data_IF_916513310010
#
_entry.id   IF_916513310010
#
_cell.length_a   1.000
_cell.length_b   1.000
_cell.length_c   1.000
_cell.angle_alpha   90.00
_cell.angle_beta   90.00
_cell.angle_gamma   90.00
#
_symmetry.space_group_name_H-M   'P 1'
#
loop_
_entity.id
_entity.type
_entity.pdbx_description
1 polymer ?
#
# COMPACT_ATOMS: atom_id res chain seq x y z
N UNK A 1 3.08 -2.85 -16.02
CA UNK A 1 3.75 -4.17 -16.75
C UNK A 1 5.32 -4.50 -16.96
N UNK A 2 6.23 -3.04 -16.98
CA UNK A 2 7.22 -3.09 -17.92
C UNK A 2 8.38 -3.51 -16.17
N UNK A 3 7.88 -3.59 -15.04
CA UNK A 3 8.75 -3.72 -14.18
C UNK A 3 9.07 -5.58 -13.97
N UNK A 4 7.68 -6.29 -14.43
CA UNK A 4 7.62 -7.79 -14.35
C UNK A 4 9.25 -8.55 -15.14
N UNK A 5 8.75 -7.84 -16.42
CA UNK A 5 9.10 -8.76 -18.11
C UNK A 5 11.02 -8.20 -17.84
N UNK A 6 11.58 -7.25 -16.99
CA UNK A 6 12.71 -6.78 -16.55
C UNK A 6 13.30 -7.57 -15.21
N UNK A 7 12.43 -8.28 -14.60
CA UNK A 7 13.02 -8.94 -13.37
C UNK A 7 13.76 -10.87 -13.83
N UNK A 8 12.47 -10.96 -14.84
CA UNK A 8 13.10 -12.31 -15.36
C UNK A 8 14.33 -12.68 -16.28
N UNK A 9 14.22 -11.33 -16.56
CA UNK A 9 15.75 -11.41 -17.65
C UNK A 9 17.31 -11.41 -16.05
N UNK A 10 16.86 -10.83 -15.75
CA UNK A 10 17.70 -10.97 -14.70
C UNK A 10 18.24 -11.82 -13.65
N UNK A 11 17.32 -12.29 -13.76
CA UNK A 11 17.14 -14.03 -12.89
C UNK A 11 17.40 -15.24 -13.80
N UNK A 12 17.93 -14.97 -14.61
CA UNK A 12 18.17 -16.03 -15.62
C UNK A 12 20.26 -16.45 -16.11
N UNK A 13 20.26 -14.78 -15.89
CA UNK A 13 21.94 -14.90 -16.25
C UNK A 13 22.77 -14.94 -14.94
N UNK A 14 22.38 -14.78 -13.58
CA UNK A 14 22.93 -14.85 -12.39
C UNK A 14 22.60 -16.14 -11.39
N UNK A 15 23.16 -17.16 -11.28
CA UNK A 15 23.28 -18.16 -10.38
C UNK A 15 23.02 -17.41 -9.07
N UNK A 16 21.58 -16.96 -8.88
CA UNK A 16 21.28 -15.74 -7.61
C UNK A 16 21.90 -16.73 -6.31
N UNK A 17 22.52 -16.61 -5.28
CA UNK A 17 22.82 -17.27 -4.15
C UNK A 17 21.44 -17.14 -3.07
N UNK A 18 21.11 -18.07 -2.55
CA UNK A 18 19.83 -18.03 -0.97
C UNK A 18 20.12 -16.63 -0.35
N UNK A 19 21.77 -15.86 -0.34
CA UNK A 19 21.71 -14.93 0.52
C UNK A 19 20.61 -13.73 -0.16
N UNK A 20 21.13 -13.52 -1.96
CA UNK A 20 20.62 -12.27 -2.49
C UNK A 20 18.87 -12.62 -2.19
N UNK A 21 18.56 -13.42 -2.64
CA UNK A 21 17.26 -14.13 -2.83
C UNK A 21 16.38 -13.38 -1.70
N UNK A 22 17.41 -14.06 -0.22
CA UNK A 22 16.41 -13.70 0.98
C UNK A 22 16.58 -12.28 1.11
N UNK A 23 17.35 -11.34 0.26
CA UNK A 23 17.83 -9.99 0.66
C UNK A 23 16.32 -8.85 -0.32
N UNK A 24 16.65 -10.01 -1.29
CA UNK A 24 15.38 -9.06 -2.20
C UNK A 24 13.68 -9.73 -1.84
N UNK A 25 13.44 -10.68 -1.25
CA UNK A 25 12.32 -11.00 -0.51
C UNK A 25 12.15 -10.18 0.99
N UNK A 26 13.19 -9.64 1.14
CA UNK A 26 12.67 -8.78 3.15
C UNK A 26 13.02 -7.00 1.82
N UNK A 27 13.80 -6.72 0.88
CA UNK A 27 13.66 -5.77 0.30
C UNK A 27 11.99 -5.80 -0.66
N UNK A 28 11.46 -6.63 -0.97
CA UNK A 28 9.77 -6.32 -1.06
C UNK A 28 8.91 -6.79 -0.22
N UNK A 29 9.47 -7.15 0.90
CA UNK A 29 8.75 -7.28 2.12
C UNK A 29 8.59 -5.76 3.18
N UNK A 30 9.65 -5.47 3.25
CA UNK A 30 9.93 -4.00 3.93
C UNK A 30 8.86 -2.84 2.66
N UNK A 31 9.14 -2.80 1.79
CA UNK A 31 8.68 -1.79 0.38
C UNK A 31 7.33 -2.21 0.72
N UNK A 32 6.80 -3.15 0.99
CA UNK A 32 4.85 -3.08 1.49
C UNK A 32 4.90 -1.87 2.40
N UNK A 33 3.87 -1.41 1.70
CA UNK A 33 3.32 0.65 1.94
C UNK A 33 2.58 -0.26 3.13
N UNK A 34 3.28 0.07 4.21
CA UNK A 34 2.18 -0.07 5.22
C UNK A 34 1.20 1.27 5.83
N UNK A 35 0.00 0.83 5.34
CA UNK A 35 -0.97 2.05 5.67
C UNK A 35 -0.81 2.63 6.55
N UNK A 36 -0.78 3.84 6.84
CA UNK A 36 -0.37 3.98 8.03
C UNK A 36 -1.85 4.40 9.06
N UNK A 37 -1.88 2.94 9.86
CA UNK A 37 -3.43 3.22 10.75
C UNK A 37 -3.57 4.42 11.43
N UNK A 38 -4.75 5.32 11.42
CA UNK A 38 -4.86 6.18 12.51
C UNK A 38 -5.60 5.52 13.40
N UNK A 39 -4.50 5.85 14.96
CA UNK A 39 -5.73 5.30 15.78
C UNK A 39 -6.49 6.63 16.66
N UNK A 40 -6.56 7.85 16.47
CA UNK A 40 -7.28 9.06 16.81
C UNK A 40 -7.28 10.11 15.50
N UNK A 41 -8.60 10.59 15.29
CA UNK A 41 -8.94 12.00 14.63
C UNK A 41 -8.96 12.86 15.63
N UNK A 42 -8.30 14.09 15.42
CA UNK A 42 -8.73 15.72 16.34
C UNK A 42 -10.45 15.25 16.66
N UNK A 43 -11.11 15.72 17.36
CA UNK A 43 -12.16 15.87 17.85
C UNK A 43 -13.41 14.02 17.20
N UNK A 44 -12.68 13.42 16.59
CA UNK A 44 -13.30 11.76 16.57
C UNK A 44 -13.97 11.58 17.27
N UNK A 45 -15.35 11.18 17.49
CA UNK A 45 -16.48 10.84 18.21
C UNK A 45 -16.30 9.52 18.83
N UNK A 46 -15.96 8.95 19.80
CA UNK A 46 -15.24 8.24 20.77
C UNK A 46 -16.42 6.78 20.38
N UNK A 47 -17.41 6.93 19.56
CA UNK A 47 -17.92 5.80 19.44
C UNK A 47 -17.70 4.77 18.22
N UNK A 48 -16.38 5.34 17.18
CA UNK A 48 -16.33 4.85 15.75
C UNK A 48 -15.50 3.69 15.95
N UNK A 49 -16.20 2.28 15.59
CA UNK A 49 -15.20 1.33 16.03
C UNK A 49 -14.84 0.80 14.70
N UNK A 50 -14.86 1.58 13.24
CA UNK A 50 -13.82 1.32 12.32
C UNK A 50 -12.53 1.15 12.36
N UNK A 51 -11.74 0.71 11.63
CA UNK A 51 -10.15 0.85 11.41
C UNK A 51 -10.27 2.16 9.97
N UNK A 52 -9.53 3.24 10.15
CA UNK A 52 -9.07 3.98 9.45
C UNK A 52 -7.84 4.14 8.96
N UNK A 53 -6.97 4.10 7.63
CA UNK A 53 -6.21 4.48 7.45
C UNK A 53 -5.41 6.18 6.45
N UNK A 54 -4.43 6.41 5.95
CA UNK A 54 -4.22 7.39 5.89
C UNK A 54 -2.82 7.26 5.12
N UNK A 55 -2.40 7.79 4.17
CA UNK A 55 -0.41 7.27 3.51
C UNK A 55 -0.45 8.79 2.22
N UNK A 56 0.14 8.31 1.61
CA UNK A 56 0.54 8.97 0.04
C UNK A 56 0.82 7.81 -0.98
N UNK A 57 0.84 8.03 -2.02
CA UNK A 57 1.23 6.59 -2.87
C UNK A 57 1.79 7.08 -4.07
N UNK A 58 2.94 6.89 -4.25
CA UNK A 58 3.67 7.62 -5.11
C UNK A 58 3.47 6.95 -6.74
N UNK A 59 2.91 8.33 -7.31
CA UNK A 59 2.12 8.22 -8.61
C UNK A 59 2.90 8.61 -10.02
N UNK A 60 4.28 9.40 -9.75
CA UNK A 60 5.66 9.67 -10.25
C UNK A 60 6.47 10.25 -9.74
N UNK A 61 7.58 8.58 -9.32
CA UNK A 61 8.86 9.76 -8.60
C UNK A 61 9.79 10.30 -9.18
N UNK A 62 9.49 10.49 -10.70
CA UNK A 62 10.48 11.19 -11.56
C UNK A 62 10.69 12.86 -11.34
N UNK A 63 9.27 12.88 -11.07
CA UNK A 63 8.30 14.31 -10.95
C UNK A 63 8.04 14.67 -9.30
N UNK A 64 8.58 13.58 -8.41
CA UNK A 64 8.22 13.88 -6.63
C UNK A 64 6.58 14.19 -7.03
N UNK A 65 5.93 13.38 -7.88
CA UNK A 65 4.38 13.30 -7.46
C UNK A 65 4.05 11.74 -6.69
N UNK A 66 3.05 12.16 -5.39
CA UNK A 66 2.18 11.44 -4.33
C UNK A 66 0.88 11.93 -4.59
N UNK A 67 0.20 11.00 -4.76
CA UNK A 67 -1.58 10.99 -4.72
C UNK A 67 -2.03 10.70 -2.76
N UNK A 68 -2.07 11.63 -2.17
CA UNK A 68 -2.56 11.14 -0.82
C UNK A 68 -4.46 10.63 -0.57
N UNK A 69 -4.25 9.38 0.09
CA UNK A 69 -5.81 8.88 0.49
C UNK A 69 -6.04 9.00 1.75
N UNK A 70 -7.22 8.35 2.12
CA UNK A 70 -8.09 7.92 3.17
C UNK A 70 -8.71 7.00 3.06
N UNK A 71 -8.72 5.95 4.35
CA UNK A 71 -9.43 4.63 3.62
C UNK A 71 -10.07 4.15 4.93
N UNK A 72 -11.43 4.55 5.21
CA UNK A 72 -11.76 3.61 5.89
C UNK A 72 -12.53 2.22 6.12
N UNK A 73 -12.69 1.22 7.03
CA UNK A 73 -13.15 0.11 7.01
C UNK A 73 -14.60 0.08 6.98
N UNK A 74 -15.18 -0.72 6.35
CA UNK A 74 -16.77 -1.27 6.78
C UNK A 74 -16.95 -1.73 7.73
N UNK A 75 -17.85 -0.75 8.63
CA UNK A 75 -18.36 -1.00 10.05
C UNK A 75 -20.30 -0.70 9.94
N UNK A 76 -20.52 -1.15 11.11
CA UNK A 76 -19.99 -2.69 12.01
C UNK A 76 -19.97 -3.90 11.44
N UNK A 77 -20.19 -4.52 10.08
CA UNK A 77 -20.28 -5.53 9.12
C UNK A 77 -18.55 -6.15 8.69
N UNK A 78 -18.58 -7.03 8.84
CA UNK A 78 -16.95 -8.07 8.64
C UNK A 78 -16.51 -6.88 7.32
N UNK A 79 -15.55 -6.42 7.32
CA UNK A 79 -15.41 -5.49 6.37
C UNK A 79 -14.64 -6.29 4.88
N UNK A 80 -14.45 -7.65 5.19
CA UNK A 80 -13.59 -8.73 4.35
C UNK A 80 -14.95 -8.68 2.69
N UNK A 81 -16.69 -8.73 3.49
CA UNK A 81 -17.24 -9.10 2.43
C UNK A 81 -17.62 -8.16 1.84
N UNK A 82 -17.26 -7.04 2.43
CA UNK A 82 -17.97 -5.53 1.66
C UNK A 82 -16.79 -5.11 0.54
N UNK A 83 -17.89 -5.16 -0.38
CA UNK A 83 -17.04 -4.25 -1.96
C UNK A 83 -16.04 -2.53 -1.41
N UNK A 84 -15.03 -2.59 -2.25
CA UNK A 84 -14.41 -1.51 -2.12
C UNK A 84 -15.32 -0.26 -2.88
N UNK A 85 -15.36 0.80 -2.38
CA UNK A 85 -15.57 2.30 -2.94
C UNK A 85 -14.92 2.47 -3.20
N UNK A 86 -13.90 3.82 -4.71
CA UNK A 86 -13.49 4.39 -4.70
C UNK A 86 -14.08 5.96 -4.66
N UNK A 87 -13.70 7.22 -4.24
CA UNK A 87 -14.51 7.85 -3.87
C UNK A 87 -13.14 9.57 -4.78
N UNK A 88 -13.84 9.90 -5.45
CA UNK A 88 -12.95 10.84 -6.23
C UNK A 88 -13.37 11.99 -6.61
N UNK A 89 -12.85 12.67 -5.96
CA UNK A 89 -13.70 14.77 -5.99
C UNK A 89 -13.13 15.31 -7.30
N UNK A 90 -13.43 15.86 -8.04
CA UNK A 90 -13.55 16.34 -9.03
C UNK A 90 -12.95 18.02 -8.78
N UNK A 91 -13.20 19.04 -9.46
CA UNK A 91 -13.13 20.35 -9.03
C UNK A 91 -14.44 20.96 -10.68
#
# INVERSE_FOLDING_TARGET
MLIHHSLIFFTQQNGFGVLESLILILCLTLYKVYGELITALPDQPSNVSFKQYSGYTVTDAQHGRALFYHFAEADPVDPLIRPLTLWLKGG
#
